data_IF_646457786829
#
_entry.id   IF_646457786829
#
_cell.length_a   1.000
_cell.length_b   1.000
_cell.length_c   1.000
_cell.angle_alpha   90.00
_cell.angle_beta   90.00
_cell.angle_gamma   90.00
#
_symmetry.space_group_name_H-M   'P 1'
#
loop_
_entity.id
_entity.type
_entity.pdbx_description
1 polymer ?
#
# COMPACT_ATOMS: atom_id res chain seq x y z
N UNK A 1 -33.09 16.96 -9.83
CA UNK A 1 -31.97 16.36 -9.05
C UNK A 1 -32.73 15.09 -8.94
N UNK A 2 -31.90 14.08 -8.99
CA UNK A 2 -31.60 13.05 -8.83
C UNK A 2 -31.55 12.95 -7.48
N UNK A 3 -32.53 12.14 -6.26
CA UNK A 3 -32.77 11.79 -5.23
C UNK A 3 -30.74 11.28 -4.82
N UNK A 4 -29.95 10.92 -4.14
CA UNK A 4 -28.86 10.96 -3.95
C UNK A 4 -29.14 9.10 -3.68
N UNK A 5 -28.77 8.17 -4.33
CA UNK A 5 -28.84 6.68 -4.16
C UNK A 5 -28.47 6.33 -2.19
N UNK A 6 -29.03 6.08 -1.39
CA UNK A 6 -29.12 6.13 -0.22
C UNK A 6 -28.95 4.35 0.18
N UNK A 7 -27.97 3.63 1.19
CA UNK A 7 -27.75 2.36 1.12
C UNK A 7 -27.40 2.34 2.62
N UNK A 8 -28.27 1.56 2.97
CA UNK A 8 -27.77 0.92 4.64
C UNK A 8 -27.08 -0.48 4.88
N UNK A 9 -25.79 -0.23 5.21
CA UNK A 9 -25.11 -1.43 5.49
C UNK A 9 -25.49 -2.09 6.99
N UNK A 10 -25.51 -3.24 6.73
CA UNK A 10 -26.46 -3.51 8.32
C UNK A 10 -25.79 -4.85 9.03
N UNK A 11 -25.24 -5.20 9.95
CA UNK A 11 -25.25 -6.73 10.47
C UNK A 11 -23.36 -6.61 10.50
N UNK A 12 -23.06 -6.00 10.50
CA UNK A 12 -21.30 -6.50 10.32
C UNK A 12 -20.90 -5.44 11.95
N UNK A 13 -19.74 -6.23 11.81
CA UNK A 13 -18.88 -5.44 12.71
C UNK A 13 -18.21 -4.36 12.39
N UNK A 14 -18.32 -3.55 12.95
CA UNK A 14 -17.58 -2.26 12.74
C UNK A 14 -16.62 -1.78 13.34
N UNK A 15 -15.45 -2.23 12.91
CA UNK A 15 -13.84 -1.63 13.08
C UNK A 15 -13.25 -0.96 12.31
N UNK A 16 -13.25 0.98 13.52
CA UNK A 16 -12.16 1.66 12.94
C UNK A 16 -11.09 1.72 14.13
N UNK A 17 -9.85 1.58 13.31
CA UNK A 17 -8.66 2.07 14.22
C UNK A 17 -8.67 3.20 14.55
N UNK A 18 -8.92 4.15 13.67
CA UNK A 18 -8.97 6.01 14.21
C UNK A 18 -9.56 6.28 15.54
N UNK A 19 -11.22 5.68 15.71
CA UNK A 19 -11.82 5.92 16.75
C UNK A 19 -11.57 5.08 17.92
N UNK A 20 -11.20 3.97 17.56
CA UNK A 20 -11.23 2.89 18.82
C UNK A 20 -12.19 1.86 18.47
N UNK A 21 -13.49 2.12 17.73
CA UNK A 21 -14.51 1.57 17.30
C UNK A 21 -14.27 0.08 16.84
N UNK A 22 -14.62 -0.46 17.65
CA UNK A 22 -15.22 -2.06 17.87
C UNK A 22 -16.67 -2.15 18.02
N UNK A 23 -17.82 -2.60 17.48
CA UNK A 23 -18.85 -3.03 17.63
C UNK A 23 -19.82 -3.44 16.35
N UNK A 24 -21.23 -3.93 16.59
CA UNK A 24 -22.23 -4.34 15.73
C UNK A 24 -22.62 -2.78 15.14
N UNK A 25 -22.64 -2.15 14.19
CA UNK A 25 -23.36 -1.01 13.77
C UNK A 25 -24.20 -0.75 12.63
N UNK A 26 -24.90 -0.01 11.52
CA UNK A 26 -25.23 0.27 10.98
C UNK A 26 -23.80 1.48 10.17
N UNK A 27 -24.02 1.72 9.00
CA UNK A 27 -24.02 2.68 8.31
C UNK A 27 -24.64 3.18 7.01
N UNK A 28 -24.85 4.28 7.58
CA UNK A 28 -26.12 5.10 6.44
C UNK A 28 -25.23 5.93 5.11
N UNK A 29 -25.13 4.90 4.23
CA UNK A 29 -24.55 6.09 2.85
C UNK A 29 -25.14 6.97 1.88
N UNK A 30 -25.00 8.12 1.39
CA UNK A 30 -25.71 9.10 0.76
C UNK A 30 -25.08 9.75 -0.15
N UNK A 31 -24.99 9.51 -1.22
CA UNK A 31 -24.00 9.65 -2.41
C UNK A 31 -22.52 9.00 -1.98
N UNK A 32 -21.50 9.77 -2.27
CA UNK A 32 -20.47 9.95 -2.04
C UNK A 32 -20.04 9.61 -0.39
N UNK A 33 -20.48 9.62 0.75
CA UNK A 33 -20.59 10.13 2.15
C UNK A 33 -21.26 9.34 2.98
N UNK A 34 -20.63 8.86 4.39
CA UNK A 34 -21.13 8.44 4.97
C UNK A 34 -21.60 9.49 5.91
N UNK A 35 -23.27 9.40 6.49
CA UNK A 35 -24.44 9.99 6.44
C UNK A 35 -24.23 10.22 7.99
N UNK A 36 -24.74 8.55 8.44
CA UNK A 36 -24.85 8.33 9.72
C UNK A 36 -23.80 7.20 9.93
N UNK A 37 -23.85 7.07 11.44
CA UNK A 37 -23.16 5.71 12.02
C UNK A 37 -24.22 5.18 13.07
N UNK A 38 -24.54 3.85 13.60
CA UNK A 38 -25.52 3.69 14.30
C UNK A 38 -26.55 2.53 14.60
N UNK A 39 -27.01 1.98 15.83
CA UNK A 39 -27.90 0.63 15.84
C UNK A 39 -28.97 1.66 15.15
N UNK A 40 -29.76 0.74 14.35
CA UNK A 40 -31.22 0.51 13.38
C UNK A 40 -31.20 1.17 12.48
N UNK A 41 -30.26 1.68 11.92
CA UNK A 41 -30.44 2.88 10.82
C UNK A 41 -30.86 2.04 9.78
N UNK A 42 -31.27 0.99 9.24
CA UNK A 42 -32.14 0.57 8.45
C UNK A 42 -33.57 0.63 8.35
N UNK A 43 -34.18 0.56 9.80
CA UNK A 43 -35.46 1.03 10.39
C UNK A 43 -35.88 2.63 10.31
N UNK A 44 -34.74 3.47 10.68
CA UNK A 44 -34.90 4.91 10.61
C UNK A 44 -35.14 5.06 9.25
N UNK A 45 -34.27 4.61 8.43
CA UNK A 45 -33.96 5.05 6.63
C UNK A 45 -34.66 3.91 6.12
N UNK A 46 -36.13 3.84 6.20
CA UNK A 46 -36.74 2.94 5.09
C UNK A 46 -36.94 2.66 3.64
N UNK A 47 -36.61 4.17 2.81
CA UNK A 47 -36.29 4.53 1.57
C UNK A 47 -34.95 3.90 1.32
N UNK A 48 -34.10 4.12 2.21
CA UNK A 48 -32.39 3.56 2.51
C UNK A 48 -32.47 1.57 1.40
N UNK A 49 -31.85 1.66 0.22
CA UNK A 49 -31.60 0.10 0.02
C UNK A 49 -30.44 -0.36 1.04
N UNK A 50 -31.05 -1.95 1.44
CA UNK A 50 -30.11 -2.27 2.50
C UNK A 50 -29.26 -3.77 2.13
N UNK A 51 -27.52 -3.31 1.90
CA UNK A 51 -26.49 -4.60 1.87
C UNK A 51 -26.51 -4.77 3.41
N UNK A 52 -26.72 -6.49 3.26
CA UNK A 52 -26.92 -7.44 5.10
C UNK A 52 -25.66 -7.58 4.60
N UNK A 53 -24.39 -7.46 5.76
CA UNK A 53 -22.93 -7.87 6.06
C UNK A 53 -22.70 -8.35 7.02
N UNK A 54 -24.06 -8.99 7.56
CA UNK A 54 -23.75 -10.16 9.08
C UNK A 54 -22.73 -11.50 8.59
N UNK A 55 -21.41 -11.28 9.49
CA UNK A 55 -20.77 -12.26 10.18
C UNK A 55 -19.56 -11.56 8.87
N UNK A 56 -19.78 -10.49 8.75
CA UNK A 56 -18.20 -9.90 7.77
C UNK A 56 -17.87 -8.73 9.15
N UNK A 57 -16.48 -8.14 8.83
CA UNK A 57 -16.13 -7.20 9.10
C UNK A 57 -16.21 -6.08 8.50
N UNK A 58 -16.30 -4.57 8.72
CA UNK A 58 -16.71 -3.28 8.09
C UNK A 58 -15.57 -2.68 8.96
N UNK A 59 -14.60 -1.85 7.33
CA UNK A 59 -13.43 -1.51 8.20
C UNK A 59 -13.49 -0.10 6.97
N UNK A 60 -12.62 1.32 7.58
CA UNK A 60 -12.31 2.10 6.66
C UNK A 60 -11.39 1.48 5.37
N UNK A 61 -12.18 2.52 4.37
CA UNK A 61 -11.32 1.66 3.06
C UNK A 61 -10.39 1.11 3.09
N UNK A 62 -9.14 0.11 2.73
CA UNK A 62 -8.28 -0.43 2.87
C UNK A 62 -7.37 0.72 1.82
N UNK A 63 -6.07 0.84 2.45
CA UNK A 63 -5.46 1.27 1.41
C UNK A 63 -4.06 0.55 1.19
N UNK A 64 -3.29 0.16 0.07
CA UNK A 64 -2.19 -0.48 -0.07
C UNK A 64 -1.44 0.68 -0.89
N UNK A 65 -0.76 1.00 -0.14
CA UNK A 65 0.59 1.95 -0.52
C UNK A 65 1.92 1.37 -1.79
N UNK A 66 1.60 0.45 -1.79
CA UNK A 66 2.89 0.14 -2.41
C UNK A 66 2.10 -1.24 -3.64
N UNK A 67 1.76 -0.86 -4.86
CA UNK A 67 1.70 -1.53 -6.26
C UNK A 67 2.20 -0.71 -7.05
N UNK A 68 2.21 -1.65 -8.18
CA UNK A 68 2.51 -0.85 -10.10
C UNK A 68 1.09 -1.22 -10.56
N UNK A 69 0.80 -0.17 -10.87
CA UNK A 69 -0.86 0.06 -11.63
C UNK A 69 -0.16 1.08 -12.89
N UNK A 70 0.44 1.14 -13.28
CA UNK A 70 0.81 2.59 -14.61
C UNK A 70 0.53 1.02 -15.81
N UNK A 71 -0.32 0.44 -16.23
CA UNK A 71 -0.42 -0.33 -17.24
C UNK A 71 -0.75 0.86 -18.64
N UNK A 72 0.46 -0.22 -19.48
CA UNK A 72 0.06 0.65 -20.99
C UNK A 72 1.69 1.15 -21.59
N UNK A 73 2.97 1.66 -20.31
CA UNK A 73 4.04 1.78 -20.41
C UNK A 73 4.99 1.04 -20.00
N UNK A 74 4.63 -0.32 -19.77
CA UNK A 74 5.24 -1.24 -19.57
C UNK A 74 4.58 -2.83 -19.31
N UNK A 75 5.44 -3.91 -19.39
CA UNK A 75 4.67 -5.24 -19.17
C UNK A 75 5.00 -5.78 -17.83
N UNK A 76 5.09 -4.60 -16.89
CA UNK A 76 5.73 -5.12 -15.57
C UNK A 76 4.20 -4.91 -14.42
N UNK A 77 3.00 -3.50 -14.95
CA UNK A 77 2.01 -3.70 -14.56
C UNK A 77 0.64 -4.19 -14.47
N UNK A 78 0.44 -3.95 -13.18
CA UNK A 78 -1.21 -4.97 -13.50
C UNK A 78 -2.63 -3.81 -13.37
N UNK A 79 -3.92 -4.00 -14.41
CA UNK A 79 -4.70 -3.00 -14.26
C UNK A 79 -4.86 -2.49 -12.68
N UNK A 80 -4.91 -1.47 -12.32
CA UNK A 80 -5.61 -0.66 -11.31
C UNK A 80 -6.81 -1.67 -9.80
N UNK A 81 -7.87 -1.62 -11.22
CA UNK A 81 -8.87 -2.68 -10.55
C UNK A 81 -8.52 -3.70 -10.00
N UNK A 82 -7.55 -4.72 -10.76
CA UNK A 82 -7.92 -6.04 -10.56
C UNK A 82 -6.79 -5.97 -9.56
N UNK A 83 -6.05 -5.20 -8.57
CA UNK A 83 -5.64 -5.24 -7.22
C UNK A 83 -6.12 -4.13 -6.20
N UNK A 84 -7.20 -3.12 -6.91
CA UNK A 84 -7.59 -2.41 -6.11
C UNK A 84 -9.40 -2.87 -5.71
N UNK A 85 -10.44 -2.29 -6.40
CA UNK A 85 -11.69 -2.48 -6.10
C UNK A 85 -12.11 -3.74 -6.46
N UNK A 86 -11.59 -4.83 -7.14
CA UNK A 86 -12.05 -5.93 -7.42
C UNK A 86 -11.44 -7.38 -6.29
N UNK A 87 -9.91 -6.66 -5.85
CA UNK A 87 -9.75 -6.78 -3.93
C UNK A 87 -10.13 -6.78 -3.14
N UNK A 88 -11.32 -6.09 -3.19
CA UNK A 88 -11.97 -4.59 -1.80
C UNK A 88 -11.01 -4.12 -1.44
N UNK A 89 -10.27 -3.19 -2.20
CA UNK A 89 -9.41 -1.97 -1.96
C UNK A 89 -9.61 -1.31 -2.14
N UNK A 90 -10.35 0.23 -2.15
CA UNK A 90 -10.93 1.04 -2.77
C UNK A 90 -9.67 1.95 -3.14
N UNK A 91 -8.85 2.12 -2.52
CA UNK A 91 -7.58 3.17 -2.96
C UNK A 91 -6.41 2.23 -3.13
N UNK A 92 -5.14 2.46 -4.18
CA UNK A 92 -4.05 2.03 -4.12
C UNK A 92 -3.02 2.60 -4.89
N UNK A 93 -2.13 2.82 -4.10
CA UNK A 93 -0.91 3.65 -4.78
C UNK A 93 0.39 3.29 -5.37
N UNK A 94 0.54 3.62 -6.62
CA UNK A 94 1.27 3.40 -7.85
C UNK A 94 3.00 3.79 -6.91
N UNK A 95 3.73 2.71 -6.77
CA UNK A 95 5.25 3.28 -6.51
C UNK A 95 6.38 3.36 -7.45
N UNK A 96 5.94 4.16 -7.36
CA UNK A 96 7.33 4.39 -8.81
C UNK A 96 7.75 4.63 -9.91
N UNK A 97 6.58 3.90 -10.65
CA UNK A 97 6.73 3.46 -12.06
C UNK A 97 6.74 4.29 -13.23
N UNK A 98 6.76 5.33 -12.82
CA UNK A 98 6.96 6.66 -13.64
C UNK A 98 7.93 7.78 -13.32
N UNK A 99 8.84 8.39 -13.93
CA UNK A 99 9.24 9.48 -13.55
C UNK A 99 8.63 11.46 -14.06
N UNK A 100 9.20 12.04 -13.91
CA UNK A 100 8.64 13.18 -14.07
C UNK A 100 7.87 13.42 -15.58
N UNK A 101 9.20 13.01 -16.75
CA UNK A 101 8.39 12.98 -18.14
C UNK A 101 7.13 12.51 -18.62
N UNK A 102 7.25 11.44 -18.20
CA UNK A 102 5.80 10.43 -18.01
C UNK A 102 4.81 10.44 -17.50
N UNK A 103 4.84 10.98 -16.28
CA UNK A 103 3.75 11.01 -14.96
C UNK A 103 2.01 11.57 -16.00
N UNK A 104 1.93 12.69 -16.46
CA UNK A 104 1.49 13.56 -17.34
C UNK A 104 0.19 12.73 -18.16
N UNK A 105 0.84 11.59 -18.98
CA UNK A 105 0.42 10.79 -19.79
C UNK A 105 -0.15 9.38 -19.19
N UNK A 106 0.62 9.16 -18.15
CA UNK A 106 0.11 7.73 -16.74
C UNK A 106 -1.24 8.75 -16.40
N UNK A 107 -1.08 9.66 -15.50
CA UNK A 107 -1.98 9.64 -15.25
C UNK A 107 -3.73 10.13 -16.33
N UNK A 108 -3.73 10.62 -17.23
CA UNK A 108 -4.31 10.76 -18.27
C UNK A 108 -4.91 9.51 -18.49
N UNK A 109 -3.83 8.64 -18.87
CA UNK A 109 -4.51 7.30 -19.27
C UNK A 109 -4.87 6.07 -18.00
N UNK A 110 -4.60 6.18 -17.02
CA UNK A 110 -4.64 5.75 -15.75
C UNK A 110 -5.51 6.04 -14.65
N UNK A 111 -5.03 7.47 -14.26
CA UNK A 111 -5.73 7.61 -12.38
C UNK A 111 -7.12 8.29 -13.00
N UNK A 112 -6.86 9.19 -14.14
CA UNK A 112 -7.82 9.79 -14.36
C UNK A 112 -8.82 9.20 -15.85
N UNK A 113 -8.41 8.36 -16.13
CA UNK A 113 -9.13 7.49 -16.39
C UNK A 113 -10.83 7.06 -16.48
N UNK A 114 -11.99 7.12 -16.99
CA UNK A 114 -13.40 7.00 -16.88
C UNK A 114 -13.79 5.48 -16.47
N UNK A 115 -12.80 4.78 -16.69
CA UNK A 115 -13.13 3.21 -16.82
C UNK A 115 -12.24 2.91 -15.47
N UNK A 116 -11.32 3.51 -14.65
CA UNK A 116 -10.66 3.49 -13.79
C UNK A 116 -11.66 3.33 -12.54
N UNK A 117 -12.26 2.35 -11.79
CA UNK A 117 -12.89 2.47 -10.79
C UNK A 117 -12.11 2.50 -9.32
N UNK A 118 -10.76 2.00 -9.08
CA UNK A 118 -10.06 2.33 -8.00
C UNK A 118 -9.31 3.91 -8.30
N UNK A 119 -9.40 4.41 -6.87
CA UNK A 119 -8.78 5.41 -6.33
C UNK A 119 -7.19 4.95 -6.81
N UNK A 120 -6.53 6.05 -7.45
CA UNK A 120 -4.79 5.48 -7.78
C UNK A 120 -4.59 6.33 -7.26
N UNK A 121 -3.48 6.64 -6.34
CA UNK A 121 -2.84 7.79 -6.18
C UNK A 121 -1.13 7.14 -6.63
N UNK A 122 0.08 8.05 -6.50
CA UNK A 122 1.31 7.77 -6.49
C UNK A 122 2.69 8.82 -6.17
N UNK A 123 3.33 7.62 -5.78
CA UNK A 123 4.72 8.14 -5.29
C UNK A 123 5.22 7.99 -7.22
N UNK A 124 6.33 9.01 -7.10
CA UNK A 124 6.87 9.34 -8.46
C UNK A 124 8.52 9.11 -8.26
N UNK A 125 9.06 8.83 -9.28
CA UNK A 125 10.52 8.47 -9.60
C UNK A 125 11.05 9.23 -9.61
N UNK A 126 12.35 10.21 -8.66
CA UNK A 126 12.91 11.63 -9.24
C UNK A 126 13.41 11.55 -10.14
N UNK A 127 13.86 10.20 -11.17
CA UNK A 127 14.44 10.48 -12.68
C UNK A 127 13.40 11.46 -13.60
N UNK A 128 13.54 11.42 -14.26
CA UNK A 128 12.96 11.91 -15.48
C UNK A 128 12.40 10.97 -16.34
N UNK A 129 12.73 10.03 -16.97
CA UNK A 129 12.37 8.82 -17.55
C UNK A 129 12.12 7.50 -16.64
N UNK A 130 11.69 7.33 -16.17
CA UNK A 130 11.53 5.92 -15.65
C UNK A 130 10.40 5.03 -15.78
N UNK A 131 10.68 3.71 -16.31
CA UNK A 131 9.34 2.73 -16.33
C UNK A 131 9.81 1.34 -16.06
N UNK A 132 8.42 0.72 -15.45
CA UNK A 132 8.69 -0.57 -14.82
C UNK A 132 8.53 -1.40 -16.05
N UNK A 133 9.50 -2.42 -16.20
CA UNK A 133 9.21 -3.49 -17.36
C UNK A 133 9.77 -4.70 -16.89
N UNK A 134 9.50 -6.11 -17.36
CA UNK A 134 9.88 -7.32 -17.33
C UNK A 134 11.03 -7.29 -17.63
N UNK A 135 11.61 -6.50 -18.80
CA UNK A 135 12.99 -6.57 -19.21
C UNK A 135 14.02 -6.11 -18.37
N UNK A 136 13.39 -4.60 -17.87
CA UNK A 136 14.25 -4.08 -17.36
C UNK A 136 13.72 -3.25 -15.89
N UNK A 137 13.61 -4.35 -15.45
CA UNK A 137 13.15 -4.55 -13.52
C UNK A 137 14.41 -3.20 -13.25
N UNK A 138 14.31 -1.92 -12.96
CA UNK A 138 14.29 -0.88 -12.18
C UNK A 138 15.59 -0.34 -12.24
N UNK A 139 16.63 -1.50 -12.21
CA UNK A 139 18.10 -1.70 -11.92
C UNK A 139 19.01 -2.26 -12.97
N UNK A 140 18.50 -2.14 -14.07
CA UNK A 140 19.26 -2.97 -15.06
C UNK A 140 19.71 -2.19 -16.39
N UNK A 141 18.79 -0.78 -16.63
CA UNK A 141 19.03 0.44 -17.02
C UNK A 141 19.95 1.11 -16.85
N UNK A 142 21.16 1.57 -17.63
CA UNK A 142 22.14 2.62 -17.22
C UNK A 142 21.64 3.73 -17.14
N UNK A 143 20.33 4.14 -18.02
CA UNK A 143 19.64 5.19 -17.68
C UNK A 143 19.10 5.64 -16.16
N UNK A 144 18.21 4.51 -15.82
CA UNK A 144 17.99 4.68 -14.47
C UNK A 144 19.30 5.27 -13.42
N UNK A 145 20.21 4.74 -14.06
CA UNK A 145 21.35 5.07 -12.86
C UNK A 145 22.25 6.12 -13.18
N UNK A 146 21.53 6.75 -14.19
CA UNK A 146 22.87 8.07 -14.70
C UNK A 146 22.01 9.31 -14.25
N UNK A 147 23.09 9.94 -13.47
CA UNK A 147 22.26 11.47 -12.89
C UNK A 147 21.81 12.50 -13.77
N UNK A 148 22.24 12.35 -15.54
CA UNK A 148 21.48 13.44 -16.61
C UNK A 148 20.34 12.82 -16.79
N UNK A 149 19.58 11.82 -15.89
CA UNK A 149 18.35 11.95 -15.88
C UNK A 149 17.44 12.18 -14.67
N UNK A 150 18.29 12.98 -14.26
CA UNK A 150 17.71 14.01 -13.45
C UNK A 150 17.50 15.42 -13.52
N UNK A 151 15.96 15.89 -13.74
CA UNK A 151 15.70 17.21 -13.89
C UNK A 151 14.67 17.94 -13.15
N UNK A 152 15.47 18.25 -11.92
CA UNK A 152 14.80 19.00 -10.19
C UNK A 152 13.97 19.88 -10.78
N UNK A 153 13.71 20.76 -12.13
CA UNK A 153 12.96 21.43 -12.39
C UNK A 153 11.69 21.08 -13.05
N UNK A 154 11.87 20.42 -14.14
CA UNK A 154 10.79 19.15 -14.62
C UNK A 154 10.12 18.93 -12.97
N UNK A 155 10.68 18.13 -12.39
CA UNK A 155 10.11 17.44 -11.43
C UNK A 155 9.41 18.37 -10.56
N UNK A 156 9.80 19.61 -9.97
CA UNK A 156 8.86 20.76 -9.29
C UNK A 156 7.92 21.28 -9.90
N UNK A 157 8.14 21.16 -11.13
CA UNK A 157 6.59 21.36 -11.83
C UNK A 157 5.58 20.34 -12.17
N UNK A 158 6.31 19.18 -12.13
CA UNK A 158 5.16 18.08 -12.21
C UNK A 158 4.65 17.84 -10.61
N UNK A 159 5.37 17.90 -9.26
CA UNK A 159 4.82 18.00 -8.42
C UNK A 159 3.64 19.03 -8.02
N UNK A 160 4.17 19.90 -8.70
CA UNK A 160 2.93 20.67 -8.32
C UNK A 160 1.77 20.81 -9.43
N UNK A 161 1.89 20.63 -10.56
CA UNK A 161 1.24 20.41 -11.32
C UNK A 161 0.07 19.04 -11.01
N UNK A 162 0.26 18.00 -9.93
CA UNK A 162 -0.02 16.74 -9.79
C UNK A 162 -0.08 16.56 -8.51
N UNK A 163 -0.28 17.58 -7.56
CA UNK A 163 -0.05 17.70 -6.10
C UNK A 163 -1.15 16.80 -5.89
N UNK A 164 -2.32 16.91 -6.10
CA UNK A 164 -3.93 15.95 -5.00
C UNK A 164 -3.34 14.99 -5.59
N UNK A 165 -2.34 13.89 -6.27
CA UNK A 165 -2.58 12.52 -6.77
C UNK A 165 -0.98 12.06 -6.51
N UNK A 166 0.24 12.82 -6.41
CA UNK A 166 1.45 12.79 -6.20
C UNK A 166 1.52 12.80 -4.95
N UNK A 167 1.86 11.61 -3.88
CA UNK A 167 1.88 11.52 -2.64
C UNK A 167 3.57 11.44 -1.87
N UNK A 168 4.66 11.51 -2.71
CA UNK A 168 5.92 11.77 -2.34
C UNK A 168 6.87 10.99 -3.74
N UNK A 169 7.76 10.56 -3.39
CA UNK A 169 8.59 9.82 -3.84
C UNK A 169 9.39 8.75 -3.63
N UNK A 170 9.41 7.22 -4.78
CA UNK A 170 10.03 6.26 -4.59
C UNK A 170 11.20 6.58 -4.91
N UNK A 171 12.30 5.90 -4.32
CA UNK A 171 13.58 6.28 -4.21
C UNK A 171 14.13 4.35 -4.51
N UNK A 172 15.25 4.29 -5.37
CA UNK A 172 15.86 2.93 -5.49
C UNK A 172 17.54 3.70 -5.12
N UNK A 173 17.58 3.73 -4.19
CA UNK A 173 19.03 4.62 -3.95
C UNK A 173 20.46 3.47 -4.43
N UNK A 174 20.47 4.17 -5.56
CA UNK A 174 21.90 3.57 -6.27
C UNK A 174 22.42 4.67 -6.36
N UNK A 175 24.06 4.56 -5.96
CA UNK A 175 24.89 5.32 -6.34
C UNK A 175 25.58 5.22 -7.73
N UNK A 176 26.28 6.20 -8.18
CA UNK A 176 27.02 6.72 -9.46
C UNK A 176 28.73 6.65 -9.04
N UNK A 177 29.12 6.94 -8.03
CA UNK A 177 30.40 7.77 -7.66
C UNK A 177 30.49 7.47 -6.03
N UNK A 178 30.14 7.72 -5.65
CA UNK A 178 30.53 7.29 -3.56
C UNK A 178 29.28 5.98 -3.53
N UNK A 179 29.89 5.47 -2.71
CA UNK A 179 28.78 3.96 -2.64
C UNK A 179 27.79 4.35 -1.15
N UNK A 180 28.16 5.31 -0.76
CA UNK A 180 27.41 5.72 0.56
C UNK A 180 26.57 6.53 0.44
N UNK A 181 26.36 7.47 -0.73
CA UNK A 181 25.12 8.76 -1.49
C UNK A 181 24.79 8.35 -2.36
N UNK A 182 23.03 8.48 -2.31
CA UNK A 182 22.73 8.34 -3.70
C UNK A 182 22.31 9.55 -4.16
N UNK A 183 22.81 9.97 -4.99
CA UNK A 183 22.12 11.11 -6.28
C UNK A 183 20.60 11.49 -6.42
N UNK A 184 19.98 10.20 -6.49
CA UNK A 184 17.85 10.45 -6.47
C UNK A 184 17.99 10.19 -5.07
N UNK A 185 18.20 10.04 -4.25
CA UNK A 185 18.06 10.04 -2.97
C UNK A 185 18.00 11.24 -2.36
N UNK A 186 19.17 12.23 -2.83
CA UNK A 186 19.31 13.32 -2.55
C UNK A 186 18.58 14.75 -3.10
N UNK A 187 18.24 14.09 -5.07
CA UNK A 187 17.17 14.38 -5.47
C UNK A 187 15.89 14.80 -5.13
N UNK A 188 15.55 13.75 -4.80
CA UNK A 188 14.42 13.38 -4.14
C UNK A 188 14.21 14.14 -3.17
N UNK A 189 15.04 14.10 -1.36
CA UNK A 189 15.26 14.94 -0.63
C UNK A 189 15.17 16.49 -0.53
N UNK A 190 15.33 17.24 -1.61
CA UNK A 190 15.68 18.36 -2.23
C UNK A 190 14.16 18.64 -2.47
N UNK A 191 14.07 17.79 -2.97
CA UNK A 191 12.00 18.64 -3.96
C UNK A 191 11.12 17.86 -3.06
N UNK A 192 11.12 16.72 -1.77
CA UNK A 192 10.01 16.23 -1.73
C UNK A 192 9.19 17.44 -0.59
N UNK A 193 10.34 18.18 0.25
CA UNK A 193 9.10 18.83 1.37
C UNK A 193 9.15 18.34 2.14
N UNK A 194 7.68 18.81 2.26
CA UNK A 194 6.85 17.27 3.58
C UNK A 194 6.55 16.27 3.40
N UNK A 195 6.24 15.85 2.04
CA UNK A 195 6.15 14.19 1.36
C UNK A 195 6.84 13.72 1.77
N UNK A 196 6.64 12.11 2.05
CA UNK A 196 7.01 11.13 2.70
C UNK A 196 8.08 10.46 1.36
N UNK A 197 9.62 9.76 1.37
CA UNK A 197 10.38 9.19 0.68
C UNK A 197 10.19 7.30 0.65
N UNK A 198 9.57 7.12 0.11
CA UNK A 198 10.19 5.71 0.28
C UNK A 198 10.49 4.89 -0.47
N UNK A 199 11.87 4.22 0.77
CA UNK A 199 13.01 3.99 -0.27
C UNK A 199 12.97 2.15 -0.36
N UNK A 200 13.29 2.14 -1.35
CA UNK A 200 13.19 -0.16 -1.98
C UNK A 200 14.81 -0.30 -1.55
N UNK A 201 14.54 -0.60 -0.34
CA UNK A 201 15.56 -1.13 0.73
C UNK A 201 16.19 -2.95 -0.08
N UNK A 202 17.79 -2.56 -0.15
CA UNK A 202 18.08 -3.97 -1.05
C UNK A 202 18.14 -3.71 -2.37
N UNK A 203 18.46 -4.57 -3.31
CA UNK A 203 19.17 -4.24 -4.63
C UNK A 203 18.87 -6.07 -5.71
N UNK A 204 18.97 -5.91 -6.55
CA UNK A 204 19.17 -7.03 -7.47
C UNK A 204 20.54 -7.42 -7.06
N UNK A 205 21.58 -8.21 -7.78
CA UNK A 205 22.90 -8.86 -7.86
C UNK A 205 23.23 -8.05 -8.91
N UNK A 206 23.95 -6.83 -8.37
CA UNK A 206 25.39 -6.69 -9.35
C UNK A 206 24.88 -4.85 -9.35
N UNK A 207 23.40 -4.49 -8.72
CA UNK A 207 23.31 -2.86 -8.90
C UNK A 207 23.87 -2.48 -7.83
N UNK A 208 24.45 -1.07 -8.03
CA UNK A 208 24.96 -0.09 -7.17
C UNK A 208 24.40 0.32 -6.13
N UNK A 209 23.62 -0.23 -5.16
CA UNK A 209 23.17 0.46 -4.39
C UNK A 209 23.70 0.69 -3.36
N UNK A 210 23.65 1.63 -2.40
CA UNK A 210 24.30 1.88 -1.54
C UNK A 210 23.86 1.00 0.17
N UNK A 211 24.52 1.35 1.08
CA UNK A 211 24.41 0.44 2.10
C UNK A 211 23.69 0.70 2.99
N UNK A 212 22.59 -0.28 3.76
CA UNK A 212 21.57 -0.39 4.47
C UNK A 212 21.94 0.69 5.13
N UNK A 213 22.96 0.52 5.56
CA UNK A 213 23.68 1.51 7.18
C UNK A 213 23.28 3.26 6.52
N UNK A 214 23.52 3.36 5.64
CA UNK A 214 23.93 4.51 5.03
C UNK A 214 22.21 5.29 4.71
N UNK A 215 21.64 4.31 3.96
CA UNK A 215 20.03 4.88 3.52
C UNK A 215 19.44 5.00 4.78
N UNK A 216 19.45 3.98 5.77
CA UNK A 216 18.59 4.32 7.07
C UNK A 216 18.96 5.71 8.09
N UNK A 217 20.71 6.14 7.42
CA UNK A 217 21.03 7.36 8.33
C UNK A 217 20.69 8.81 7.63
N UNK A 218 20.00 8.60 6.37
CA UNK A 218 19.38 9.45 5.70
C UNK A 218 18.42 9.87 5.56
N UNK A 219 17.18 9.38 5.71
CA UNK A 219 15.82 9.38 6.16
C UNK A 219 15.75 9.91 7.25
N UNK A 220 14.44 10.87 6.44
CA UNK A 220 14.06 11.69 7.78
C UNK A 220 12.97 11.16 8.58
N UNK A 221 12.36 11.66 9.17
CA UNK A 221 10.97 11.46 10.09
C UNK A 221 9.69 11.71 9.37
N UNK A 222 8.94 10.35 8.97
CA UNK A 222 7.83 10.58 8.20
C UNK A 222 8.09 9.56 7.02
N UNK A 223 9.65 9.45 6.69
CA UNK A 223 10.06 8.41 5.22
C UNK A 223 9.88 7.12 5.57
N UNK A 224 9.72 6.40 4.50
CA UNK A 224 9.40 4.87 4.80
C UNK A 224 10.37 4.16 4.24
N UNK A 225 10.85 2.99 4.73
CA UNK A 225 11.62 1.96 4.64
C UNK A 225 10.83 0.72 3.77
N UNK A 226 10.56 0.41 2.26
CA UNK A 226 9.49 -0.56 1.92
C UNK A 226 10.74 -1.58 2.08
N UNK A 227 9.96 -3.04 1.88
CA UNK A 227 10.75 -4.19 1.90
C UNK A 227 11.71 -4.61 2.98
N UNK A 228 11.28 -3.86 4.04
CA UNK A 228 12.30 -4.12 5.44
C UNK A 228 12.53 -5.40 6.39
N UNK A 229 11.64 -6.27 5.89
CA UNK A 229 11.77 -7.79 5.87
C UNK A 229 11.74 -8.86 5.29
N UNK A 230 12.52 -8.53 4.11
CA UNK A 230 12.78 -9.37 3.18
C UNK A 230 14.89 -10.19 3.72
N UNK A 231 14.72 -11.38 3.60
CA UNK A 231 15.84 -11.53 3.47
C UNK A 231 17.73 -10.75 3.43
N UNK A 232 18.46 -11.15 3.89
CA UNK A 232 19.59 -9.98 4.01
C UNK A 232 19.75 -8.50 3.76
N UNK A 233 18.39 -7.76 3.88
CA UNK A 233 18.21 -6.43 3.84
C UNK A 233 19.35 -5.90 4.94
N UNK A 234 19.86 -6.21 5.81
CA UNK A 234 20.84 -5.92 6.80
C UNK A 234 19.95 -5.25 7.77
N UNK A 235 18.76 -5.03 8.06
CA UNK A 235 17.91 -5.34 9.11
C UNK A 235 17.97 -5.77 10.60
N UNK A 236 18.79 -7.22 10.40
CA UNK A 236 19.25 -8.00 11.08
C UNK A 236 20.86 -8.15 11.14
N UNK A 237 21.36 -8.72 12.18
CA UNK A 237 22.61 -8.89 12.10
C UNK A 237 23.08 -10.76 12.25
N UNK A 238 24.12 -10.89 12.53
CA UNK A 238 24.68 -12.47 12.45
C UNK A 238 23.56 -13.04 13.33
N UNK A 239 22.98 -13.03 14.20
CA UNK A 239 23.25 -13.24 15.89
C UNK A 239 21.87 -13.28 15.77
N UNK A 240 20.92 -13.01 14.11
CA UNK A 240 19.62 -12.19 13.98
C UNK A 240 18.86 -11.54 14.95
N UNK A 241 19.38 -10.81 15.73
CA UNK A 241 19.29 -9.20 16.25
C UNK A 241 19.03 -8.32 15.38
N UNK A 242 17.94 -7.37 15.65
CA UNK A 242 17.45 -5.68 14.95
C UNK A 242 18.99 -5.08 15.19
N UNK A 243 19.67 -4.86 14.02
CA UNK A 243 21.08 -3.98 13.65
C UNK A 243 20.61 -2.08 14.43
N UNK A 244 21.44 -1.87 15.45
CA UNK A 244 21.51 -0.29 15.52
C UNK A 244 20.87 0.48 14.87
N UNK A 245 21.36 0.30 13.36
CA UNK A 245 20.46 1.53 12.36
C UNK A 245 19.27 1.24 12.30
N UNK A 246 18.50 0.07 12.04
CA UNK A 246 17.10 0.27 11.88
C UNK A 246 16.57 0.47 13.20
N UNK A 247 16.69 0.19 14.33
CA UNK A 247 16.14 0.99 15.72
C UNK A 247 16.22 2.08 16.03
N UNK A 248 17.62 3.00 15.02
CA UNK A 248 17.36 4.03 15.30
C UNK A 248 16.43 5.08 14.17
N UNK A 249 16.55 4.40 13.19
CA UNK A 249 15.85 5.23 12.00
C UNK A 249 14.40 4.97 12.58
N UNK A 250 13.72 3.79 13.33
CA UNK A 250 11.93 3.98 13.90
C UNK A 250 12.31 4.71 14.46
N UNK A 251 13.31 4.74 15.84
CA UNK A 251 13.07 5.74 17.09
C UNK A 251 13.29 7.49 16.83
N UNK A 252 13.40 7.77 15.11
CA UNK A 252 13.77 8.73 14.66
C UNK A 252 12.49 9.41 13.71
N UNK A 253 11.35 7.67 13.74
CA UNK A 253 10.36 8.04 13.33
C UNK A 253 9.97 7.95 11.60
N UNK A 254 11.37 7.09 11.18
CA UNK A 254 10.87 6.69 10.11
C UNK A 254 9.88 5.18 10.38
N UNK A 255 9.16 4.93 9.09
CA UNK A 255 7.86 3.68 9.26
C UNK A 255 8.52 2.98 8.43
N UNK A 256 8.45 1.62 8.72
CA UNK A 256 8.51 0.26 8.29
C UNK A 256 7.38 0.18 7.03
N UNK A 257 7.72 -0.63 6.74
CA UNK A 257 6.67 -0.82 5.21
C UNK A 257 6.97 -2.74 4.62
N UNK A 258 6.24 -3.40 4.71
CA UNK A 258 6.46 -5.01 4.46
C UNK A 258 6.89 -4.73 2.34
N UNK A 259 5.99 -4.37 1.88
CA UNK A 259 6.58 -4.42 0.02
C UNK A 259 6.37 -5.30 -0.24
N UNK A 260 5.64 -6.49 0.16
CA UNK A 260 5.62 -8.38 0.25
C UNK A 260 6.66 -7.94 -1.14
N UNK A 261 6.40 -8.13 -2.09
CA UNK A 261 7.05 -8.26 -3.56
C UNK A 261 7.02 -10.05 -3.62
N UNK A 262 7.54 -10.27 -4.55
CA UNK A 262 8.06 -12.25 -5.00
C UNK A 262 9.26 -12.49 -3.74
N UNK A 263 10.14 -11.71 -3.66
CA UNK A 263 11.15 -12.36 -2.83
C UNK A 263 11.70 -10.98 -1.70
N UNK A 264 10.84 -10.48 -1.96
CA UNK A 264 10.98 -9.09 -0.62
C UNK A 264 10.41 -9.16 0.83
N UNK A 265 9.72 -10.08 0.74
CA UNK A 265 9.08 -10.56 2.80
C UNK A 265 9.91 -12.06 2.81
N UNK A 266 10.08 -11.94 3.78
CA UNK A 266 10.73 -13.74 4.21
C UNK A 266 10.23 -13.57 5.78
N UNK A 267 9.14 -14.72 5.98
CA UNK A 267 8.73 -14.82 7.33
C UNK A 267 9.40 -15.17 8.44
N UNK A 268 10.84 -15.66 8.44
CA UNK A 268 11.93 -15.84 9.46
C UNK A 268 12.54 -14.82 9.76
N UNK A 269 12.80 -13.76 8.94
CA UNK A 269 12.97 -12.16 9.10
C UNK A 269 12.06 -11.87 9.44
N UNK A 270 10.97 -11.43 9.29
CA UNK A 270 9.39 -10.27 9.63
C UNK A 270 9.35 -10.98 10.87
N UNK A 271 9.02 -12.54 11.05
CA UNK A 271 8.85 -13.00 13.11
C UNK A 271 9.92 -12.34 13.85
N UNK A 272 11.41 -12.27 13.30
CA UNK A 272 12.45 -11.84 13.99
C UNK A 272 12.39 -10.51 14.46
N UNK A 273 11.94 -9.94 13.42
CA UNK A 273 11.58 -8.42 13.97
C UNK A 273 10.61 -7.94 14.42
N UNK A 274 9.51 -8.72 14.24
CA UNK A 274 8.21 -8.28 14.80
C UNK A 274 8.11 -8.68 16.47
N UNK A 275 9.67 -9.70 16.90
CA UNK A 275 9.39 -10.32 17.80
C UNK A 275 10.20 -9.44 18.94
N UNK A 276 10.80 -8.96 18.24
CA UNK A 276 11.83 -7.93 18.81
C UNK A 276 11.33 -6.15 18.54
N UNK A 277 9.61 -6.15 18.49
CA UNK A 277 8.98 -4.94 18.33
C UNK A 277 9.51 -3.88 16.93
N UNK A 278 9.69 -4.42 16.46
CA UNK A 278 10.00 -3.79 14.83
C UNK A 278 8.71 -4.53 14.03
N UNK A 279 7.51 -3.99 14.64
CA UNK A 279 6.43 -3.99 13.71
C UNK A 279 6.08 -3.12 12.84
N UNK A 280 5.56 -3.63 11.44
CA UNK A 280 5.63 -2.90 10.36
C UNK A 280 4.26 -1.70 11.12
N UNK A 281 4.86 -0.74 10.13
CA UNK A 281 3.92 0.57 10.53
C UNK A 281 2.88 0.14 8.64
N UNK A 282 3.21 -0.04 7.88
CA UNK A 282 2.33 -0.10 6.90
C UNK A 282 2.20 -1.58 6.09
N UNK A 283 1.67 -2.63 6.07
CA UNK A 283 1.24 -3.88 5.31
C UNK A 283 1.20 -3.51 3.71
N UNK A 284 1.91 -3.49 2.81
CA UNK A 284 1.56 -3.17 1.15
C UNK A 284 1.87 -4.60 0.24
N UNK A 285 1.54 -4.93 -0.52
CA UNK A 285 1.97 -5.55 -1.57
C UNK A 285 3.35 -5.89 -2.25
N UNK A 286 3.18 -4.54 -2.87
CA UNK A 286 4.39 -4.97 -4.37
C UNK A 286 3.72 -5.28 -5.47
N UNK A 287 1.98 -5.29 -5.95
CA UNK A 287 1.68 -6.28 -6.90
C UNK A 287 1.89 -5.67 -8.38
N UNK A 288 2.25 -6.75 -8.97
CA UNK A 288 3.09 -6.63 -10.19
C UNK A 288 2.82 -7.94 -11.08
N UNK A 289 2.99 -8.19 -12.44
CA UNK A 289 3.12 -9.29 -12.67
C UNK A 289 3.74 -10.42 -12.30
N UNK A 290 4.90 -10.17 -11.90
CA UNK A 290 5.77 -11.49 -11.20
C UNK A 290 5.27 -12.22 -9.98
N UNK A 291 4.48 -12.01 -9.47
CA UNK A 291 3.98 -12.08 -7.93
C UNK A 291 2.25 -12.35 -7.65
N UNK A 292 1.20 -11.62 -8.93
CA UNK A 292 0.20 -11.63 -8.55
C UNK A 292 -0.15 -12.94 -8.84
N UNK A 293 0.40 -13.96 -9.43
CA UNK A 293 0.17 -15.52 -9.49
C UNK A 293 0.76 -16.54 -8.17
N UNK A 294 1.37 -15.71 -7.64
CA UNK A 294 2.08 -16.26 -5.89
C UNK A 294 3.72 -15.50 -6.35
N UNK A 295 3.92 -15.13 -4.96
CA UNK A 295 3.18 -15.26 -3.28
C UNK A 295 2.28 -14.68 -3.10
N UNK A 296 2.08 -13.80 -3.67
CA UNK A 296 1.01 -12.59 -3.57
C UNK A 296 0.61 -12.43 -4.39
N UNK A 297 -1.36 -12.78 -3.52
CA UNK A 297 -2.42 -13.37 -4.26
C UNK A 297 -3.19 -11.18 -4.06
N UNK A 298 -3.25 -11.06 -2.57
CA UNK A 298 -4.26 -9.83 -2.75
C UNK A 298 -3.49 -9.18 -1.24
N UNK A 299 -4.08 -7.67 -0.97
CA UNK A 299 -3.68 -7.22 0.20
C UNK A 299 -4.07 -7.79 1.69
N UNK A 300 -5.73 -8.31 1.09
CA UNK A 300 -5.83 -8.57 2.30
C UNK A 300 -5.35 -10.39 2.89
N UNK A 301 -4.96 -11.03 1.92
CA UNK A 301 -3.48 -12.22 2.36
C UNK A 301 -2.60 -11.63 2.83
N UNK A 302 -1.85 -10.76 2.37
CA UNK A 302 -0.21 -10.09 2.97
C UNK A 302 -1.17 -9.59 4.10
N UNK A 303 -2.10 -8.95 4.28
CA UNK A 303 -2.66 -8.81 6.19
C UNK A 303 -2.56 -9.93 6.76
N UNK A 304 -2.99 -11.25 6.26
CA UNK A 304 -3.22 -12.20 7.06
C UNK A 304 -1.80 -13.10 7.06
N UNK A 305 -0.72 -12.53 7.26
CA UNK A 305 0.86 -13.44 7.07
C UNK A 305 0.88 -12.30 7.85
N UNK A 306 0.86 -11.38 7.89
CA UNK A 306 1.19 -10.23 9.13
C UNK A 306 0.69 -10.22 10.15
N UNK A 307 -0.76 -10.51 10.28
CA UNK A 307 -1.60 -11.35 11.67
C UNK A 307 -1.11 -12.79 12.14
N UNK A 308 -0.71 -13.51 11.11
CA UNK A 308 -0.16 -14.87 11.51
C UNK A 308 1.16 -14.72 12.41
N UNK A 309 1.80 -13.85 12.00
CA UNK A 309 2.96 -13.65 13.08
C UNK A 309 3.00 -12.92 14.27
N UNK A 310 2.10 -12.58 14.80
CA UNK A 310 1.57 -12.48 16.14
C UNK A 310 0.63 -10.69 16.32
N UNK A 311 1.25 -9.66 15.46
CA UNK A 311 0.03 -8.77 14.93
C UNK A 311 -1.24 -8.71 15.54
N UNK A 312 -1.95 -7.99 16.46
CA UNK A 312 -3.60 -8.46 16.50
C UNK A 312 -4.28 -8.00 15.55
N UNK A 313 -5.65 -8.33 15.16
CA UNK A 313 -6.41 -7.74 13.98
C UNK A 313 -6.65 -6.54 13.70
N UNK A 314 -6.90 -5.71 14.63
CA UNK A 314 -6.98 -4.19 14.98
C UNK A 314 -5.39 -3.69 14.41
N UNK A 315 -4.36 -4.39 14.97
CA UNK A 315 -3.22 -3.36 14.56
C UNK A 315 -2.83 -3.76 12.77
N UNK A 316 -3.48 -4.95 12.94
CA UNK A 316 -3.26 -5.27 11.17
C UNK A 316 -4.17 -4.24 10.36
N UNK A 317 -5.60 -4.36 10.48
CA UNK A 317 -6.64 -3.16 10.09
C UNK A 317 -6.02 -1.67 10.04
N UNK A 318 -5.38 -1.24 11.33
CA UNK A 318 -5.03 -0.51 11.43
C UNK A 318 -3.48 0.05 10.71
N UNK A 319 -2.80 -0.81 10.06
CA UNK A 319 -1.82 -0.67 9.11
C UNK A 319 -1.95 0.12 7.57
N UNK A 320 -3.03 -0.96 7.20
CA UNK A 320 -3.91 -0.59 6.07
C UNK A 320 -4.85 0.49 5.77
N UNK A 321 -5.35 0.92 7.01
CA UNK A 321 -6.05 2.17 6.91
C UNK A 321 -5.36 3.47 7.42
N UNK A 322 -5.72 3.92 8.81
CA UNK A 322 -5.10 5.20 9.22
C UNK A 322 -3.61 5.36 9.11
N UNK A 323 -2.81 4.29 9.54
CA UNK A 323 -1.32 4.29 9.53
C UNK A 323 -0.95 4.56 7.57
N UNK A 324 -1.66 3.81 6.49
CA UNK A 324 -1.45 4.32 5.22
C UNK A 324 -1.75 5.32 4.85
N UNK A 325 -2.71 5.74 5.00
CA UNK A 325 -3.07 7.19 4.88
C UNK A 325 -2.58 8.57 5.43
N UNK A 326 -2.14 8.28 6.74
CA UNK A 326 -0.88 9.13 7.35
C UNK A 326 0.44 9.14 6.58
N UNK A 327 0.82 7.51 6.36
CA UNK A 327 2.04 7.39 5.76
C UNK A 327 1.95 8.30 4.22
N UNK A 328 1.07 9.19 3.45
CA UNK A 328 0.72 9.38 2.49
C UNK A 328 0.38 10.99 2.63
N UNK A 329 0.28 11.18 3.82
CA UNK A 329 -0.09 12.77 4.29
C UNK A 329 -1.71 12.93 3.85
N UNK A 330 -2.67 11.85 3.71
CA UNK A 330 -4.26 11.81 3.48
C UNK A 330 -4.98 11.54 4.47
N UNK A 331 -4.41 11.62 5.80
CA UNK A 331 -5.40 11.42 7.00
C UNK A 331 -6.62 11.74 7.24
N UNK A 332 -6.26 13.19 6.60
CA UNK A 332 -7.73 14.05 6.78
C UNK A 332 -8.90 13.77 5.69
N UNK A 333 -8.49 12.91 4.76
CA UNK A 333 -9.78 12.41 4.10
C UNK A 333 -9.71 10.89 3.36
N UNK A 334 -8.69 10.15 4.32
CA UNK A 334 -8.80 8.47 4.05
C UNK A 334 -8.87 7.89 5.66
N UNK A 335 -8.86 6.89 5.76
CA UNK A 335 -8.34 5.86 6.97
C UNK A 335 -9.45 5.83 8.13
N UNK A 336 -10.59 6.15 8.01
CA UNK A 336 -11.56 6.46 8.65
C UNK A 336 -13.11 6.23 8.47
N UNK A 337 -13.79 6.26 9.09
CA UNK A 337 -15.25 6.23 9.25
C UNK A 337 -16.00 6.80 10.67
N UNK A 338 -16.30 8.21 9.99
CA UNK A 338 -16.64 9.31 10.31
C UNK A 338 -17.99 9.98 9.24
N UNK A 339 -18.99 10.51 9.87
CA UNK A 339 -20.04 11.13 9.67
C UNK A 339 -19.47 12.30 8.74
N UNK A 340 -19.50 12.49 7.16
CA UNK A 340 -19.39 13.33 6.23
C UNK A 340 -18.34 13.14 5.76
N UNK A 341 -17.75 12.07 6.08
CA UNK A 341 -16.47 11.57 5.34
C UNK A 341 -16.38 10.81 4.14
N UNK A 342 -15.62 10.79 3.09
CA UNK A 342 -15.93 9.87 1.87
C UNK A 342 -16.35 8.63 2.46
N UNK A 343 -16.80 7.54 1.76
CA UNK A 343 -17.28 6.39 1.98
C UNK A 343 -16.50 5.32 1.28
N UNK A 344 -15.45 5.41 1.67
CA UNK A 344 -14.71 4.35 1.46
C UNK A 344 -14.63 3.64 2.77
N UNK A 345 -15.02 1.96 2.10
CA UNK A 345 -15.07 0.99 3.03
C UNK A 345 -15.09 -0.41 2.57
N UNK A 346 -14.15 -0.76 3.41
CA UNK A 346 -13.51 -2.36 3.19
C UNK A 346 -14.87 -3.43 3.90
N UNK A 347 -15.08 -4.37 3.61
CA UNK A 347 -16.01 -5.47 3.94
C UNK A 347 -15.07 -6.83 3.50
N UNK A 348 -15.07 -7.29 4.87
CA UNK A 348 -14.06 -8.27 4.88
C UNK A 348 -14.84 -9.11 5.77
N UNK A 349 -14.36 -10.96 5.11
CA UNK A 349 -14.51 -12.05 6.31
C UNK A 349 -13.40 -12.63 6.79
N UNK A 350 -13.60 -13.26 8.29
CA UNK A 350 -12.21 -14.12 8.76
C UNK A 350 -12.99 -15.63 8.24
N UNK A 351 -11.93 -16.38 7.84
CA UNK A 351 -11.73 -17.61 7.53
C UNK A 351 -10.99 -18.64 8.74
N UNK A 352 -11.87 -19.39 9.50
CA UNK A 352 -10.98 -19.78 10.07
C UNK A 352 -10.57 -21.15 9.80
N UNK A 353 -9.99 -21.31 10.71
CA UNK A 353 -9.11 -22.98 9.52
C UNK A 353 -7.27 -22.75 9.19
N UNK A 354 -7.02 -24.27 8.88
CA UNK A 354 -5.39 -24.29 8.78
C UNK A 354 -5.39 -23.30 7.27
N UNK A 355 -4.48 -22.77 7.38
CA UNK A 355 -3.89 -21.69 5.78
C UNK A 355 -1.95 -21.85 6.01
N UNK A 356 -1.87 -22.21 5.07
CA UNK A 356 -0.43 -22.20 4.61
C UNK A 356 -0.24 -21.02 3.60
N UNK A 357 0.21 -19.98 4.08
CA UNK A 357 0.96 -18.96 3.67
C UNK A 357 2.20 -19.29 2.57
N UNK A 358 2.89 -18.82 1.70
CA UNK A 358 3.81 -18.42 0.95
C UNK A 358 4.29 -17.17 1.32
N UNK A 359 6.26 -17.18 1.16
CA UNK A 359 6.89 -15.82 0.91
C UNK A 359 7.67 -15.92 -0.70
N UNK A 360 7.32 -17.23 -1.43
CA UNK A 360 7.98 -17.47 -2.39
C UNK A 360 9.39 -18.25 -1.76
N UNK A 361 9.55 -18.59 -0.83
CA UNK A 361 11.04 -19.02 -0.43
C UNK A 361 10.54 -20.09 0.46
N UNK A 362 9.78 -19.87 1.75
CA UNK A 362 9.44 -20.36 2.95
C UNK A 362 7.67 -20.14 3.15
N UNK A 363 7.32 -21.12 3.77
CA UNK A 363 6.13 -21.63 4.28
C UNK A 363 5.63 -21.10 5.68
N UNK A 364 4.53 -20.70 5.61
CA UNK A 364 4.45 -19.80 7.23
C UNK A 364 2.42 -20.50 7.21
N UNK A 365 2.35 -21.15 8.38
CA UNK A 365 1.04 -21.56 8.85
C UNK A 365 0.41 -20.94 9.76
N UNK A 366 -0.88 -20.43 9.11
CA UNK A 366 -2.03 -19.43 9.92
C UNK A 366 -2.92 -20.35 10.33
N UNK A 367 -4.10 -20.10 11.42
CA UNK A 367 -4.92 -20.72 11.67
C UNK A 367 -6.39 -19.72 11.55
N UNK A 368 -5.96 -18.82 10.35
CA UNK A 368 -6.99 -17.61 9.83
C UNK A 368 -6.52 -16.79 8.67
N UNK A 369 -7.46 -16.48 8.04
CA UNK A 369 -7.35 -15.66 6.86
C UNK A 369 -8.29 -14.98 6.52
N UNK A 370 -7.96 -13.29 6.22
CA UNK A 370 -9.04 -12.34 6.14
C UNK A 370 -8.80 -12.77 4.35
N UNK A 371 -10.68 -12.79 3.75
CA UNK A 371 -11.04 -12.55 2.25
C UNK A 371 -11.55 -11.37 2.29
N UNK A 372 -11.85 -10.60 1.32
CA UNK A 372 -12.58 -9.62 0.75
C UNK A 372 -14.03 -10.31 -0.07
N UNK A 373 -15.31 -9.44 0.43
CA UNK A 373 -16.34 -9.58 0.12
C UNK A 373 -16.40 -8.42 -0.60
N UNK A 374 -15.87 -7.11 -0.82
CA UNK A 374 -15.81 -6.05 -1.89
C UNK A 374 -15.65 -4.91 -0.87
N UNK A 375 -15.80 -3.77 -1.45
CA UNK A 375 -15.54 -2.32 -0.86
C UNK A 375 -16.68 -1.70 -1.65
N UNK A 376 -16.75 -0.07 -0.58
CA UNK A 376 -17.18 0.89 -1.10
C UNK A 376 -16.12 1.69 -1.59
N UNK A 377 -16.39 2.71 -2.77
CA UNK A 377 -15.43 3.55 -3.52
C UNK A 377 -16.06 4.47 -3.89
N UNK A 378 -15.92 5.87 -2.54
CA UNK A 378 -16.78 7.05 -2.83
C UNK A 378 -18.57 6.30 -3.08
N UNK A 379 -18.92 5.67 -2.03
CA UNK A 379 -20.11 5.29 -1.86
C UNK A 379 -20.46 4.34 -2.81
N UNK A 380 -20.09 3.88 -3.96
CA UNK A 380 -20.36 3.17 -4.89
C UNK A 380 -19.41 1.68 -4.42
N UNK A 381 -20.66 0.61 -4.66
CA UNK A 381 -20.58 -0.79 -4.20
C UNK A 381 -19.48 -1.41 -5.58
N UNK A 382 -18.39 -2.36 -4.95
CA UNK A 382 -17.67 -3.21 -5.97
C UNK A 382 -17.64 -4.83 -5.12
N UNK A 383 -18.14 -5.80 -5.60
CA UNK A 383 -17.64 -7.01 -5.25
C UNK A 383 -16.40 -7.34 -5.16
N UNK A 384 -16.32 -7.76 -4.29
CA UNK A 384 -13.98 -8.61 -4.76
C UNK A 384 -14.60 -9.75 -6.16
N UNK A 385 -13.62 -9.95 -6.54
CA UNK A 385 -13.65 -11.34 -7.55
C UNK A 385 -13.10 -12.02 -7.01
N UNK A 386 -13.41 -13.62 -7.76
CA UNK A 386 -11.84 -14.76 -6.69
C UNK A 386 -10.87 -14.38 -7.74
N UNK A 387 -10.19 -14.56 -6.60
CA UNK A 387 -8.54 -14.37 -7.23
C UNK A 387 -8.70 -15.57 -8.63
N UNK A 388 -7.70 -15.68 -9.38
CA UNK A 388 -7.62 -16.51 -10.46
C UNK A 388 -7.44 -17.76 -10.13
N UNK A 389 -6.49 -17.97 -9.01
CA UNK A 389 -6.20 -19.01 -7.93
C UNK A 389 -7.20 -20.15 -7.77
N UNK A 390 -8.42 -19.30 -7.32
CA UNK A 390 -9.71 -19.75 -6.59
C UNK A 390 -10.36 -20.39 -7.71
N UNK A 391 -10.47 -19.70 -8.91
CA UNK A 391 -11.00 -20.52 -9.70
C UNK A 391 -10.07 -21.71 -10.63
N UNK A 392 -8.99 -22.06 -10.23
CA UNK A 392 -8.39 -23.30 -10.42
C UNK A 392 -8.39 -24.43 -9.42
N UNK A 393 -8.83 -24.56 -8.23
CA UNK A 393 -8.70 -25.30 -7.47
C UNK A 393 -9.71 -25.90 -7.08
#
# INVERSE_FOLDING_TARGET
MSEAESIVLTGGRVIDPASGQDAFLDILIEGERIRAMGPDLHNQYPQASVRDVRGSIVTPGLIDIHTHVMVGFGDFCLPPDAVGVDAGVPTVVDAGTSGAATFGALRRAIIDHPDTRTRVLAFIDPCQIYLANKGFICHKLEIANDERNLDPALTARVLEAHDAVIVGFKVRPTYTDDPRVSPFLEAAKSLAGDRPIMIHLGGFPHTPVIRTTDVLAALRPGDIVTHAYRAGSGTLDKAGEPTAPIREAVARGVRLDVGHSSGDFHFPTARRLIERGLVPTTTSTDLNVFNHSGPVESLAETMSKIWALGPSLHDVLRMNTVEAAAAMGRADTLGRLEPERIADISVLRIEEGPTLFSDGQTSYRGERRLVAEGCFRAGHWYPAQPHPREEAA
#
